data_IF_846684476435
#
_entry.id   IF_846684476435
#
_cell.length_a   1.000
_cell.length_b   1.000
_cell.length_c   1.000
_cell.angle_alpha   90.00
_cell.angle_beta   90.00
_cell.angle_gamma   90.00
#
_symmetry.space_group_name_H-M   'P 1'
#
loop_
_entity.id
_entity.type
_entity.pdbx_description
1 polymer ?
#
# COMPACT_ATOMS: atom_id res chain seq x y z
N UNK A 1 -4.89 27.61 11.19
CA UNK A 1 -4.21 26.48 12.21
C UNK A 1 -4.50 25.05 12.10
N UNK A 2 -5.21 24.82 11.64
CA UNK A 2 -5.42 22.93 11.18
C UNK A 2 -4.45 22.28 10.84
N UNK A 3 -3.61 22.74 9.73
CA UNK A 3 -3.16 21.82 8.84
C UNK A 3 -1.40 21.78 10.35
N UNK A 4 -1.31 22.55 10.59
CA UNK A 4 -0.12 22.19 11.67
C UNK A 4 -0.42 21.80 12.86
N UNK A 5 -1.66 21.85 13.60
CA UNK A 5 -1.89 20.66 14.41
C UNK A 5 -2.06 19.09 13.86
N UNK A 6 -2.41 18.90 12.78
CA UNK A 6 -2.30 17.78 12.00
C UNK A 6 -1.31 17.06 11.45
N UNK A 7 -0.70 18.19 10.94
CA UNK A 7 1.25 17.38 11.21
C UNK A 7 2.03 17.34 12.31
N UNK A 8 1.94 18.30 13.37
CA UNK A 8 2.56 17.63 14.71
C UNK A 8 1.47 16.12 15.27
N UNK A 9 0.03 15.80 14.34
CA UNK A 9 -0.06 14.76 14.93
C UNK A 9 0.22 13.49 14.67
N UNK A 10 0.69 13.94 13.31
CA UNK A 10 1.16 12.74 12.28
C UNK A 10 2.72 12.32 12.71
N UNK A 11 3.56 13.44 12.86
CA UNK A 11 4.40 13.17 13.27
C UNK A 11 4.47 12.44 14.65
N UNK A 12 3.74 12.83 15.62
CA UNK A 12 3.57 11.99 16.72
C UNK A 12 3.33 10.65 16.71
N UNK A 13 2.82 10.21 16.11
CA UNK A 13 2.07 8.94 15.44
C UNK A 13 3.42 8.03 15.29
N UNK A 14 4.21 8.62 14.21
CA UNK A 14 5.49 8.06 13.66
C UNK A 14 6.68 7.66 14.92
N UNK A 15 6.60 9.33 15.62
CA UNK A 15 7.73 8.88 16.81
C UNK A 15 7.19 7.50 17.57
N UNK A 16 5.87 7.25 18.08
CA UNK A 16 5.37 6.69 18.79
C UNK A 16 5.50 5.42 17.89
N UNK A 17 5.54 5.20 17.16
CA UNK A 17 5.79 3.64 16.19
C UNK A 17 7.46 3.21 16.19
N UNK A 18 7.99 4.38 16.62
CA UNK A 18 9.63 4.54 16.44
C UNK A 18 9.93 3.94 18.04
N UNK A 19 9.25 5.09 18.74
CA UNK A 19 9.58 4.24 20.87
C UNK A 19 9.40 3.38 20.43
N UNK A 20 7.96 2.54 20.01
CA UNK A 20 8.01 1.93 20.89
C UNK A 20 8.81 -0.11 20.10
N UNK A 21 9.35 0.76 19.09
CA UNK A 21 10.49 -0.17 18.09
C UNK A 21 11.79 0.00 18.81
N UNK A 22 12.02 1.04 19.39
CA UNK A 22 13.13 1.26 20.28
C UNK A 22 12.86 0.25 21.25
N UNK A 23 12.00 0.89 21.95
CA UNK A 23 11.65 0.09 23.08
C UNK A 23 11.54 -1.59 23.49
N UNK A 24 11.01 -2.39 22.40
CA UNK A 24 10.93 -3.36 22.33
C UNK A 24 12.27 -4.22 21.87
N UNK A 25 13.45 -3.07 21.24
CA UNK A 25 14.90 -3.77 21.15
C UNK A 25 15.87 -3.64 22.04
N UNK A 26 15.40 -2.49 23.05
CA UNK A 26 16.11 -2.19 24.12
C UNK A 26 15.77 -3.15 25.59
N UNK A 27 14.60 -3.35 25.48
CA UNK A 27 14.15 -3.93 26.60
C UNK A 27 13.08 -5.17 26.51
N UNK A 28 12.61 -5.94 25.19
CA UNK A 28 11.77 -6.72 24.83
C UNK A 28 12.58 -8.28 25.52
N UNK A 29 13.69 -8.49 25.72
CA UNK A 29 14.62 -9.72 26.08
C UNK A 29 14.36 -9.58 28.07
N UNK A 30 13.56 -8.36 28.44
CA UNK A 30 13.65 -7.99 30.11
C UNK A 30 12.11 -8.75 29.96
N UNK A 31 10.97 -8.63 29.18
CA UNK A 31 10.02 -9.17 29.48
C UNK A 31 9.47 -10.28 29.81
N UNK A 32 8.96 -10.87 30.79
CA UNK A 32 8.43 -11.97 31.07
C UNK A 32 7.75 -12.50 29.84
N UNK A 33 7.77 -13.72 29.78
CA UNK A 33 7.02 -14.47 28.47
C UNK A 33 5.93 -14.35 28.23
N UNK A 34 4.85 -14.48 29.78
CA UNK A 34 3.61 -14.07 29.92
C UNK A 34 3.18 -12.70 29.22
N UNK A 35 3.69 -11.79 29.59
CA UNK A 35 3.44 -10.58 28.78
C UNK A 35 3.59 -10.83 27.75
N UNK A 36 4.64 -11.16 27.20
CA UNK A 36 4.46 -11.23 25.41
C UNK A 36 3.29 -11.99 24.92
N UNK A 37 3.22 -13.20 25.55
CA UNK A 37 2.00 -13.65 24.60
C UNK A 37 0.92 -13.21 25.25
N UNK A 38 0.44 -12.16 26.10
CA UNK A 38 -0.66 -11.26 26.78
C UNK A 38 -0.55 -10.20 25.45
N UNK A 39 0.39 -9.29 25.29
CA UNK A 39 0.48 -8.33 24.16
C UNK A 39 0.24 -9.01 22.79
N UNK A 40 0.74 -10.10 22.53
CA UNK A 40 0.62 -11.01 21.03
C UNK A 40 -0.61 -11.23 21.24
N UNK A 41 -1.29 -11.75 22.12
CA UNK A 41 -2.87 -12.05 21.85
C UNK A 41 -3.69 -11.25 21.96
N UNK A 42 -3.57 -9.94 22.44
CA UNK A 42 -4.74 -8.67 21.69
C UNK A 42 -4.06 -8.56 20.36
N UNK A 43 -2.99 -8.22 20.39
CA UNK A 43 -2.14 -8.48 18.81
C UNK A 43 -3.01 -8.90 17.35
N UNK A 44 -2.86 -10.21 18.57
CA UNK A 44 -4.17 -11.24 16.93
C UNK A 44 -5.62 -10.95 17.19
N UNK A 45 -5.96 -10.40 18.42
CA UNK A 45 -7.52 -9.79 18.43
C UNK A 45 -7.47 -8.55 17.52
N UNK A 46 -7.02 -7.74 17.53
CA UNK A 46 -6.88 -6.68 16.58
C UNK A 46 -7.07 -7.00 15.15
N UNK A 47 -5.80 -8.01 14.57
CA UNK A 47 -5.59 -8.21 13.43
C UNK A 47 -6.87 -9.49 12.50
N UNK A 48 -7.70 -10.15 13.73
CA UNK A 48 -8.91 -10.96 13.73
C UNK A 48 -9.94 -9.96 13.01
N UNK A 49 -10.26 -9.04 13.63
CA UNK A 49 -11.29 -8.44 13.50
C UNK A 49 -10.89 -7.28 12.31
N UNK A 50 -9.94 -6.93 12.22
CA UNK A 50 -9.77 -6.16 10.90
C UNK A 50 -9.50 -6.86 9.70
N UNK A 51 -9.05 -8.62 9.93
CA UNK A 51 -9.42 -8.87 8.60
C UNK A 51 -10.66 -9.63 8.05
N UNK A 52 -11.96 -9.37 9.49
CA UNK A 52 -13.13 -10.05 9.44
C UNK A 52 -13.45 -8.68 8.73
N UNK A 53 -13.68 -7.42 8.93
CA UNK A 53 -14.27 -6.41 8.36
C UNK A 53 -13.39 -5.55 7.41
N UNK A 54 -12.42 -6.30 6.88
CA UNK A 54 -11.52 -5.46 5.88
C UNK A 54 -12.26 -5.30 4.44
N UNK A 55 -12.50 -6.54 3.81
CA UNK A 55 -13.47 -6.89 2.75
C UNK A 55 -14.46 -5.84 2.50
N UNK A 56 -15.64 -5.56 3.52
CA UNK A 56 -16.68 -4.44 3.65
C UNK A 56 -16.06 -3.22 3.89
N UNK A 57 -14.88 -2.96 4.27
CA UNK A 57 -14.14 -1.43 4.42
C UNK A 57 -13.59 -0.97 3.00
N UNK A 58 -12.99 -2.25 2.29
CA UNK A 58 -12.11 -1.60 1.25
C UNK A 58 -13.55 -1.49 -0.12
N UNK A 59 -14.67 -2.43 -0.32
CA UNK A 59 -15.66 -2.18 -1.03
C UNK A 59 -16.16 -0.76 -1.92
N UNK A 60 -16.63 -0.17 -0.68
CA UNK A 60 -16.95 1.81 -1.28
C UNK A 60 -15.38 2.27 -1.83
N UNK A 61 -14.54 1.97 -1.36
CA UNK A 61 -13.35 2.77 -2.01
C UNK A 61 -13.20 2.31 -3.52
N UNK A 62 -13.03 1.29 -3.54
CA UNK A 62 -12.95 0.73 -5.72
C UNK A 62 -14.22 1.17 -6.19
N UNK A 63 -15.26 1.21 -5.22
CA UNK A 63 -16.69 1.21 -6.21
C UNK A 63 -16.70 3.35 -6.53
N UNK A 64 -16.52 3.80 -5.54
CA UNK A 64 -15.78 5.31 -5.37
C UNK A 64 -15.06 5.82 -7.08
N UNK A 65 -13.71 4.60 -6.50
CA UNK A 65 -12.31 5.59 -7.08
C UNK A 65 -13.10 4.96 -8.74
N UNK A 66 -13.43 4.02 -9.07
CA UNK A 66 -13.93 3.98 -10.76
C UNK A 66 -14.97 5.05 -11.30
N UNK A 67 -16.44 4.86 -10.13
CA UNK A 67 -17.03 5.56 -10.49
C UNK A 67 -16.84 7.21 -10.55
N UNK A 68 -15.79 7.75 -10.10
CA UNK A 68 -15.24 8.86 -10.12
C UNK A 68 -14.77 9.49 -11.53
N UNK A 69 -14.35 8.15 -12.53
CA UNK A 69 -14.03 8.48 -14.03
C UNK A 69 -14.76 8.66 -14.95
N UNK A 70 -16.72 8.88 -14.11
CA UNK A 70 -17.63 9.33 -15.08
C UNK A 70 -17.65 10.05 -15.89
N UNK A 71 -16.86 11.40 -16.04
CA UNK A 71 -16.92 12.65 -16.26
C UNK A 71 -16.34 12.78 -17.68
N UNK A 72 -15.01 11.51 -17.67
CA UNK A 72 -14.07 11.73 -18.91
C UNK A 72 -14.75 10.70 -20.50
N UNK A 73 -16.17 10.62 -20.24
CA UNK A 73 -16.08 9.45 -21.27
C UNK A 73 -16.06 8.23 -21.24
N UNK A 74 -16.37 7.08 -22.07
CA UNK A 74 -16.87 5.87 -21.90
C UNK A 74 -14.91 4.88 -22.36
N UNK A 75 -14.47 5.63 -23.60
CA UNK A 75 -13.23 5.64 -24.25
C UNK A 75 -12.32 5.96 -22.88
N UNK A 76 -12.18 6.95 -22.76
CA UNK A 76 -11.31 7.45 -21.48
C UNK A 76 -11.50 7.14 -20.22
N UNK A 77 -12.59 6.41 -19.72
CA UNK A 77 -12.52 5.63 -18.64
C UNK A 77 -11.85 4.02 -18.68
N UNK A 78 -12.37 4.24 -20.03
CA UNK A 78 -11.84 1.94 -20.06
C UNK A 78 -10.16 2.50 -20.15
N UNK A 79 -9.73 3.43 -21.01
CA UNK A 79 -8.42 3.47 -21.26
C UNK A 79 -7.59 4.12 -20.06
N UNK A 80 -8.20 4.54 -19.50
CA UNK A 80 -7.21 5.19 -18.04
C UNK A 80 -7.43 3.81 -16.59
N UNK A 81 -8.63 3.36 -16.50
CA UNK A 81 -8.98 1.54 -16.38
C UNK A 81 -7.59 0.56 -16.45
N UNK A 82 -7.36 0.98 -17.83
CA UNK A 82 -6.31 -0.30 -18.12
C UNK A 82 -5.16 -0.08 -18.04
N UNK A 83 -5.01 1.27 -18.12
CA UNK A 83 -3.22 2.18 -18.00
C UNK A 83 -2.87 1.98 -16.66
N UNK A 84 -3.85 2.31 -15.76
CA UNK A 84 -3.71 2.11 -14.72
C UNK A 84 -3.36 0.68 -13.85
N UNK A 85 -3.95 -0.55 -14.33
CA UNK A 85 -4.03 -1.54 -14.07
C UNK A 85 -2.71 -2.42 -14.49
N UNK A 86 -2.72 -1.85 -16.33
CA UNK A 86 -1.40 -2.36 -16.73
C UNK A 86 0.00 -1.85 -16.37
N UNK A 87 0.16 -0.56 -15.62
CA UNK A 87 1.12 -0.05 -14.99
C UNK A 87 1.45 -0.63 -13.88
N UNK A 88 0.44 -0.90 -12.71
CA UNK A 88 0.78 -1.40 -11.64
C UNK A 88 0.92 -2.48 -11.32
N UNK A 89 0.60 -3.63 -12.42
CA UNK A 89 0.85 -5.17 -12.20
C UNK A 89 1.75 -5.00 -13.39
N UNK A 90 2.76 -4.04 -14.50
CA UNK A 90 3.81 -4.63 -14.61
C UNK A 90 4.64 -3.56 -13.16
N UNK A 91 4.46 -2.94 -12.55
CA UNK A 91 5.62 -2.28 -11.52
C UNK A 91 5.59 -3.30 -10.74
N UNK A 92 5.05 -4.28 -10.25
CA UNK A 92 4.48 -5.53 -9.40
C UNK A 92 5.39 -6.33 -10.14
N UNK A 93 5.22 -7.28 -11.20
CA UNK A 93 6.04 -8.29 -12.00
C UNK A 93 7.52 -7.76 -11.75
N UNK A 94 7.64 -5.98 -12.05
CA UNK A 94 9.15 -6.18 -12.07
C UNK A 94 10.03 -6.03 -10.69
N UNK A 95 9.09 -5.59 -9.78
CA UNK A 95 9.23 -6.11 -7.89
C UNK A 95 9.47 -6.94 -7.49
N UNK A 96 8.67 -8.59 -8.05
CA UNK A 96 8.93 -9.93 -7.63
C UNK A 96 10.44 -10.11 -8.48
N UNK A 97 10.82 -9.82 -9.65
CA UNK A 97 11.57 -10.20 -10.63
C UNK A 97 12.96 -9.78 -10.25
N UNK A 98 12.97 -8.41 -9.45
CA UNK A 98 14.22 -7.90 -8.71
C UNK A 98 14.71 -8.76 -7.32
N UNK A 99 12.93 -9.00 -6.57
CA UNK A 99 13.46 -10.11 -5.67
C UNK A 99 13.84 -11.21 -5.78
N UNK A 100 13.15 -11.72 -6.91
CA UNK A 100 14.03 -13.23 -6.89
C UNK A 100 15.37 -13.23 -7.53
N UNK A 101 15.79 -12.28 -7.91
CA UNK A 101 17.23 -11.75 -8.27
C UNK A 101 18.27 -11.85 -7.43
N UNK A 102 17.59 -10.75 -6.37
CA UNK A 102 18.42 -9.92 -5.37
C UNK A 102 18.27 -10.61 -4.01
N UNK A 103 17.32 -11.01 -3.93
CA UNK A 103 17.19 -12.30 -2.06
C UNK A 103 17.69 -13.14 -1.98
N UNK A 104 18.49 -14.09 -2.85
CA UNK A 104 19.34 -15.12 -2.79
C UNK A 104 20.69 -14.84 -2.70
N UNK A 105 20.67 -13.59 -3.12
CA UNK A 105 22.20 -13.37 -2.95
C UNK A 105 22.44 -12.17 -1.95
N UNK A 106 21.47 -11.93 -0.71
CA UNK A 106 21.59 -11.18 0.37
C UNK A 106 21.47 -12.35 1.31
N UNK A 107 22.72 -12.65 2.39
CA UNK A 107 22.39 -13.51 3.63
C UNK A 107 22.14 -12.83 4.35
N UNK A 108 20.70 -13.20 4.39
CA UNK A 108 19.80 -13.22 5.62
C UNK A 108 20.10 -13.89 6.75
N UNK A 109 20.29 -13.58 7.94
CA UNK A 109 20.90 -13.85 9.01
C UNK A 109 19.15 -14.74 9.96
N UNK A 110 18.48 -14.49 9.07
CA UNK A 110 16.86 -15.13 9.94
C UNK A 110 16.48 -16.22 8.90
N UNK A 111 16.63 -17.66 9.70
CA UNK A 111 16.53 -18.52 9.35
C UNK A 111 15.39 -19.26 9.04
N UNK A 112 13.78 -18.79 8.45
CA UNK A 112 12.52 -19.54 9.08
C UNK A 112 12.49 -20.69 9.08
N UNK A 113 13.18 -21.34 10.12
CA UNK A 113 13.43 -23.17 10.31
C UNK A 113 11.75 -23.19 10.79
N UNK A 114 11.19 -23.82 10.69
CA UNK A 114 9.95 -23.92 10.48
C UNK A 114 9.66 -25.24 11.84
N UNK A 115 10.78 -25.44 12.62
CA UNK A 115 10.99 -26.45 12.89
C UNK A 115 11.66 -26.52 14.52
N UNK A 116 12.40 -25.07 14.57
CA UNK A 116 13.48 -25.07 16.32
C UNK A 116 13.20 -23.49 16.60
N UNK A 117 11.93 -22.78 16.53
CA UNK A 117 11.51 -21.97 16.53
C UNK A 117 10.21 -22.10 17.70
N UNK A 118 10.37 -22.15 19.09
CA UNK A 118 9.36 -22.06 20.01
C UNK A 118 8.22 -21.07 19.35
N UNK A 119 7.38 -21.12 18.39
CA UNK A 119 6.32 -20.42 18.13
C UNK A 119 5.68 -19.58 19.56
N UNK A 120 5.74 -18.30 19.60
CA UNK A 120 5.05 -17.86 20.71
C UNK A 120 3.34 -17.80 20.00
N UNK A 121 2.97 -18.76 20.81
CA UNK A 121 1.48 -19.06 20.74
C UNK A 121 0.34 -17.91 21.80
N UNK A 122 -0.33 -17.15 21.46
CA UNK A 122 -0.98 -16.35 22.39
C UNK A 122 -1.93 -17.26 23.02
N UNK A 123 -2.80 -16.81 24.04
CA UNK A 123 -3.69 -17.71 25.00
C UNK A 123 -4.77 -17.92 24.48
N UNK A 124 -5.48 -17.48 23.01
CA UNK A 124 -6.20 -17.83 22.58
C UNK A 124 -6.24 -17.52 21.00
N UNK A 125 -6.06 -18.42 20.05
CA UNK A 125 -6.16 -18.67 18.58
C UNK A 125 -7.59 -18.31 18.49
N UNK A 126 -7.54 -16.65 17.93
CA UNK A 126 -9.11 -16.00 17.17
C UNK A 126 -8.62 -16.07 15.70
N UNK A 127 -9.46 -16.89 15.21
CA UNK A 127 -9.59 -16.81 13.75
C UNK A 127 -10.99 -16.33 13.12
N UNK A 128 -11.22 -14.97 12.54
CA UNK A 128 -12.29 -14.84 11.90
C UNK A 128 -12.61 -14.69 10.72
N UNK A 129 -13.18 -15.58 10.27
CA UNK A 129 -13.52 -15.45 8.48
C UNK A 129 -14.25 -14.24 7.83
N UNK A 130 -13.73 -13.75 7.13
CA UNK A 130 -14.61 -12.47 6.45
C UNK A 130 -15.60 -13.20 5.94
N UNK A 131 -16.62 -13.15 5.59
CA UNK A 131 -18.13 -12.99 4.72
C UNK A 131 -18.06 -13.21 3.22
N UNK A 132 -17.20 -12.41 2.83
CA UNK A 132 -16.41 -12.79 1.68
C UNK A 132 -15.21 -12.27 1.41
N UNK A 133 -14.22 -13.29 0.45
CA UNK A 133 -12.78 -12.63 0.36
C UNK A 133 -12.87 -11.42 -0.23
N UNK A 134 -11.52 -10.85 -0.08
CA UNK A 134 -10.80 -9.57 -0.60
C UNK A 134 -10.96 -9.47 -2.26
N UNK A 135 -10.66 -10.74 -2.86
CA UNK A 135 -10.80 -10.69 -4.14
C UNK A 135 -11.93 -11.04 -4.57
N UNK A 136 -13.02 -11.40 -3.91
CA UNK A 136 -14.48 -11.30 -4.78
C UNK A 136 -15.26 -9.83 -4.44
N UNK A 137 -14.17 -9.00 -3.29
CA UNK A 137 -15.00 -7.72 -2.83
C UNK A 137 -14.27 -6.82 -4.06
N UNK A 138 -13.33 -6.97 -4.02
CA UNK A 138 -12.46 -6.39 -5.62
C UNK A 138 -13.01 -6.00 -6.52
N UNK A 139 -13.12 -7.65 -6.91
CA UNK A 139 -13.79 -7.91 -8.30
C UNK A 139 -15.55 -7.22 -8.41
N UNK A 140 -16.07 -7.80 -7.12
CA UNK A 140 -17.57 -7.18 -7.23
C UNK A 140 -17.41 -5.20 -7.25
N UNK A 141 -16.71 -4.76 -6.46
CA UNK A 141 -15.99 -3.38 -6.17
C UNK A 141 -15.95 -2.97 -7.70
N UNK A 142 -14.79 -3.39 -8.50
CA UNK A 142 -14.91 -2.99 -9.59
C UNK A 142 -15.95 -3.37 -10.89
N UNK A 143 -16.74 -4.19 -10.83
CA UNK A 143 -17.69 -4.51 -11.78
C UNK A 143 -18.99 -3.11 -11.03
N UNK A 144 -19.06 -3.02 -10.22
CA UNK A 144 -19.98 -2.18 -9.59
C UNK A 144 -19.60 -0.53 -9.68
N UNK A 145 -18.51 -0.29 -9.94
CA UNK A 145 -17.69 1.14 -10.15
C UNK A 145 -18.15 1.15 -11.37
N UNK A 146 -16.98 0.18 -12.27
CA UNK A 146 -17.57 0.32 -13.78
C UNK A 146 -19.03 0.15 -14.39
N UNK A 147 -19.85 -0.34 -14.17
CA UNK A 147 -21.72 -0.08 -14.35
C UNK A 147 -21.77 1.46 -13.88
N UNK A 148 -20.86 2.09 -12.80
CA UNK A 148 -21.84 3.13 -12.27
C UNK A 148 -20.89 4.28 -13.49
N UNK A 149 -19.63 4.19 -13.91
CA UNK A 149 -18.97 4.81 -14.48
C UNK A 149 -19.43 4.88 -15.70
N UNK A 150 -20.14 4.00 -16.35
CA UNK A 150 -20.97 4.10 -17.53
C UNK A 150 -22.73 5.10 -17.75
N UNK A 151 -22.96 5.13 -16.54
CA UNK A 151 -24.23 5.72 -16.02
C UNK A 151 -24.13 7.29 -16.84
N UNK A 152 -24.96 7.94 -17.65
CA UNK A 152 -24.46 9.73 -17.70
C UNK A 152 -24.82 10.45 -15.91
N UNK A 153 -23.86 11.37 -16.52
CA UNK A 153 -23.75 12.44 -15.15
C UNK A 153 -24.93 12.53 -14.39
N UNK A 154 -26.26 12.51 -15.31
CA UNK A 154 -27.07 13.16 -14.88
C UNK A 154 -28.54 12.09 -14.50
N UNK A 155 -28.20 10.74 -14.52
CA UNK A 155 -29.13 9.64 -14.35
C UNK A 155 -28.93 9.82 -12.80
N UNK A 156 -30.60 10.02 -12.79
CA UNK A 156 -30.89 9.94 -11.06
C UNK A 156 -30.61 8.88 -10.31
N UNK A 157 -30.51 7.35 -10.85
CA UNK A 157 -30.74 6.34 -9.80
C UNK A 157 -28.84 5.94 -9.83
N UNK A 158 -27.96 6.29 -11.20
CA UNK A 158 -26.49 6.64 -11.04
C UNK A 158 -25.94 7.34 -9.83
N UNK A 159 -26.70 8.53 -9.55
CA UNK A 159 -26.15 9.71 -8.52
C UNK A 159 -26.47 9.41 -6.87
N UNK A 160 -27.97 8.31 -7.02
CA UNK A 160 -28.37 8.18 -5.53
C UNK A 160 -27.48 7.01 -5.45
N UNK A 161 -27.40 5.88 -5.90
CA UNK A 161 -25.81 4.84 -5.92
C UNK A 161 -24.25 5.25 -5.21
N UNK A 162 -24.10 6.40 -6.37
CA UNK A 162 -23.16 7.16 -6.12
C UNK A 162 -22.67 7.86 -4.90
N UNK A 163 -23.82 8.12 -4.65
CA UNK A 163 -23.78 9.06 -3.16
C UNK A 163 -23.53 8.08 -1.72
N UNK A 164 -24.73 6.70 -2.39
CA UNK A 164 -24.59 5.79 -0.83
C UNK A 164 -23.28 5.18 -0.70
N UNK A 165 -22.47 5.18 -2.09
CA UNK A 165 -20.73 4.34 -1.82
C UNK A 165 -20.12 5.50 -1.29
N UNK A 166 -20.22 6.70 -1.73
CA UNK A 166 -19.66 8.09 -0.76
C UNK A 166 -19.65 8.14 0.76
N UNK A 167 -21.02 8.13 0.86
CA UNK A 167 -21.15 8.20 2.11
C UNK A 167 -21.05 6.76 3.24
N UNK A 168 -20.79 5.40 2.21
CA UNK A 168 -20.35 4.46 3.29
C UNK A 168 -18.69 4.68 3.28
N UNK A 169 -17.82 5.12 2.01
CA UNK A 169 -16.24 5.09 2.06
C UNK A 169 -16.36 6.49 3.42
N UNK A 170 -16.86 7.52 3.73
CA UNK A 170 -17.17 8.13 4.94
C UNK A 170 -16.99 7.38 6.40
N UNK A 171 -18.17 6.23 5.94
CA UNK A 171 -18.09 5.85 7.41
C UNK A 171 -16.71 4.59 7.49
N UNK A 172 -16.22 4.25 6.47
CA UNK A 172 -15.15 3.17 6.40
C UNK A 172 -13.91 3.99 7.10
N UNK A 173 -13.90 5.23 6.01
CA UNK A 173 -12.41 5.98 6.58
C UNK A 173 -12.50 7.20 7.81
N UNK A 174 -13.63 6.98 8.52
CA UNK A 174 -14.18 7.29 10.04
C UNK A 174 -13.57 5.98 10.57
N UNK A 175 -14.19 4.60 10.62
CA UNK A 175 -13.47 3.47 11.22
C UNK A 175 -11.83 3.57 11.27
N UNK A 176 -11.23 3.15 10.50
CA UNK A 176 -10.07 3.42 9.92
C UNK A 176 -9.40 4.55 11.26
N UNK A 177 -9.80 6.01 11.03
CA UNK A 177 -9.11 6.85 11.70
C UNK A 177 -9.39 6.74 13.29
N UNK A 178 -10.39 6.22 13.44
CA UNK A 178 -10.80 6.00 14.96
C UNK A 178 -11.09 5.58 15.83
N UNK A 179 -10.72 4.02 15.08
CA UNK A 179 -10.67 2.96 15.54
C UNK A 179 -9.59 2.25 15.55
N UNK A 180 -9.25 1.66 13.88
CA UNK A 180 -8.37 1.05 13.54
C UNK A 180 -6.65 1.78 13.96
N UNK A 181 -6.74 3.13 13.55
CA UNK A 181 -5.77 4.23 13.31
C UNK A 181 -4.66 3.92 14.84
N UNK A 182 -6.00 4.05 15.77
CA UNK A 182 -5.42 4.44 17.42
C UNK A 182 -5.04 2.86 18.08
N UNK A 183 -5.59 2.21 17.48
CA UNK A 183 -5.30 0.68 17.83
C UNK A 183 -3.82 0.09 16.98
N UNK A 184 -3.09 0.37 16.41
CA UNK A 184 -2.21 0.37 15.65
C UNK A 184 -1.13 0.30 16.20
N UNK A 185 -0.77 1.34 17.03
CA UNK A 185 0.48 0.97 18.18
C UNK A 185 0.57 -0.41 19.02
N UNK A 186 -0.71 -0.27 19.49
CA UNK A 186 -0.83 -1.75 20.35
C UNK A 186 -0.46 -2.94 19.41
N UNK A 187 -1.17 -3.69 18.10
CA UNK A 187 -0.96 -4.22 17.56
C UNK A 187 0.67 -4.45 16.88
N UNK A 188 0.99 -3.33 16.43
CA UNK A 188 2.52 -3.05 16.41
C UNK A 188 3.36 -3.91 17.46
N UNK A 189 2.68 -3.16 18.39
CA UNK A 189 3.57 -4.05 19.81
C UNK A 189 3.97 -4.83 20.09
N UNK A 190 2.56 -5.79 20.42
CA UNK A 190 2.45 -7.11 20.24
C UNK A 190 3.03 -8.17 19.28
N UNK A 191 3.12 -8.12 17.94
CA UNK A 191 3.66 -8.47 16.95
C UNK A 191 5.19 -8.07 17.01
N UNK A 192 5.70 -6.88 16.90
CA UNK A 192 6.96 -7.04 17.69
C UNK A 192 7.55 -7.79 18.61
N UNK A 193 6.67 -8.07 19.87
CA UNK A 193 7.00 -8.80 21.14
C UNK A 193 7.30 -10.29 20.69
N UNK A 194 6.20 -10.68 19.69
CA UNK A 194 5.99 -12.17 19.14
C UNK A 194 7.69 -12.24 18.60
N UNK A 195 7.95 -11.35 17.59
CA UNK A 195 9.22 -11.56 17.12
C UNK A 195 10.39 -10.81 17.44
N UNK A 196 10.35 -10.63 18.66
CA UNK A 196 11.41 -10.58 19.70
C UNK A 196 11.65 -11.90 20.33
N UNK A 197 10.73 -12.44 20.91
CA UNK A 197 10.16 -13.49 21.33
C UNK A 197 11.21 -14.88 20.08
N UNK A 198 10.49 -14.89 18.82
CA UNK A 198 11.09 -16.09 17.82
C UNK A 198 12.08 -15.90 17.06
N UNK A 199 12.71 -14.72 16.91
CA UNK A 199 14.06 -14.35 16.28
C UNK A 199 14.88 -12.81 17.41
N UNK A 200 16.27 -13.23 16.60
CA UNK A 200 16.85 -11.81 17.10
C UNK A 200 16.41 -10.73 16.05
N UNK A 201 15.83 -9.82 17.09
CA UNK A 201 15.32 -8.50 16.60
C UNK A 201 16.44 -7.73 15.86
N UNK A 202 17.77 -7.61 15.95
CA UNK A 202 19.04 -6.74 15.26
C UNK A 202 19.14 -7.65 14.31
N UNK A 203 18.81 -8.58 13.60
CA UNK A 203 19.01 -9.56 12.62
C UNK A 203 18.00 -9.37 11.85
N UNK A 204 16.79 -9.27 12.35
CA UNK A 204 15.93 -8.88 11.46
C UNK A 204 15.54 -7.65 10.81
N UNK A 205 15.95 -6.63 11.65
CA UNK A 205 16.04 -5.02 11.40
C UNK A 205 17.50 -4.99 10.51
N UNK A 206 18.39 -5.99 10.37
CA UNK A 206 19.45 -5.47 9.27
C UNK A 206 19.08 -6.19 7.79
N UNK A 207 18.30 -7.16 7.57
CA UNK A 207 17.72 -7.58 6.71
C UNK A 207 16.95 -7.00 6.03
N UNK A 208 15.71 -6.42 6.72
CA UNK A 208 14.52 -6.15 5.97
C UNK A 208 15.62 -4.30 5.58
N UNK A 209 16.44 -3.97 6.57
CA UNK A 209 17.48 -2.69 6.29
C UNK A 209 18.00 -2.61 4.91
N UNK A 210 18.42 -3.97 4.20
CA UNK A 210 19.18 -4.35 3.15
C UNK A 210 17.98 -4.29 2.05
N UNK A 211 16.53 -4.72 2.48
CA UNK A 211 15.40 -5.19 1.59
C UNK A 211 15.01 -3.71 1.02
N UNK A 212 14.69 -2.30 2.02
CA UNK A 212 14.86 -1.14 2.11
C UNK A 212 15.46 -0.31 0.81
N UNK A 213 16.64 -0.53 1.10
CA UNK A 213 17.43 0.10 -0.23
C UNK A 213 17.29 -0.68 -1.42
N UNK A 214 17.03 -1.76 -1.66
CA UNK A 214 16.73 -2.72 -2.44
C UNK A 214 15.15 -1.95 -3.59
N UNK A 215 14.11 -1.85 -2.78
CA UNK A 215 13.17 -1.15 -3.40
C UNK A 215 13.10 0.02 -3.14
N UNK A 216 14.00 1.14 -2.63
CA UNK A 216 14.54 2.52 -3.20
C UNK A 216 14.63 2.54 -4.37
N UNK A 217 16.11 1.31 -4.39
CA UNK A 217 16.80 1.75 -6.18
C UNK A 217 15.75 1.13 -7.04
N UNK A 218 14.97 0.19 -6.89
CA UNK A 218 14.38 -0.18 -7.87
C UNK A 218 13.15 1.03 -8.11
N UNK A 219 12.39 1.29 -6.95
CA UNK A 219 11.96 2.53 -7.40
C UNK A 219 12.03 3.88 -8.31
N UNK A 220 12.98 4.33 -7.73
CA UNK A 220 14.14 5.25 -8.32
C UNK A 220 14.30 4.89 -10.03
N UNK A 221 14.83 3.55 -10.45
CA UNK A 221 15.22 3.25 -11.38
C UNK A 221 13.82 3.56 -12.34
N UNK A 222 12.76 2.34 -11.70
CA UNK A 222 11.46 2.45 -12.78
C UNK A 222 11.22 3.61 -12.91
N UNK A 223 10.97 4.88 -12.03
CA UNK A 223 10.30 6.12 -12.20
C UNK A 223 11.22 6.90 -13.37
N UNK A 224 12.29 6.38 -13.39
CA UNK A 224 13.35 7.12 -14.19
C UNK A 224 13.20 6.16 -15.37
N UNK A 225 13.03 5.17 -15.69
CA UNK A 225 12.53 4.40 -16.88
C UNK A 225 11.13 4.90 -17.82
N UNK A 226 10.11 4.95 -16.91
CA UNK A 226 9.27 5.61 -17.39
C UNK A 226 9.13 7.01 -17.80
N UNK A 227 9.85 8.11 -17.35
CA UNK A 227 10.40 8.93 -18.26
C UNK A 227 11.16 9.07 -18.97
N UNK A 228 11.84 7.98 -18.98
CA UNK A 228 12.96 8.08 -20.21
C UNK A 228 12.20 7.30 -21.79
N UNK A 229 11.10 6.29 -21.34
CA UNK A 229 10.31 6.04 -22.02
C UNK A 229 8.81 6.93 -22.74
N UNK A 230 9.00 7.75 -21.75
CA UNK A 230 7.52 8.70 -22.01
C UNK A 230 8.30 10.20 -23.05
N UNK A 231 9.27 10.30 -22.51
CA UNK A 231 10.05 11.80 -23.20
C UNK A 231 11.01 10.68 -24.84
N UNK A 232 10.72 9.90 -25.27
CA UNK A 232 11.05 9.47 -26.13
C UNK A 232 12.58 9.52 -26.46
N UNK A 233 13.74 8.76 -25.26
CA UNK A 233 14.35 8.53 -25.19
C UNK A 233 15.89 9.29 -24.75
N UNK A 234 15.12 11.00 -25.05
CA UNK A 234 15.63 11.85 -24.51
C UNK A 234 16.12 12.37 -22.79
N UNK A 235 17.61 11.96 -22.20
CA UNK A 235 18.03 12.37 -21.12
C UNK A 235 17.68 13.35 -20.60
N UNK A 236 18.21 14.69 -21.65
CA UNK A 236 17.82 16.05 -21.14
C UNK A 236 16.25 16.55 -20.66
N UNK A 237 15.47 16.05 -21.48
CA UNK A 237 14.08 15.79 -21.30
C UNK A 237 13.67 15.00 -19.62
N UNK A 238 14.14 14.05 -19.70
CA UNK A 238 13.82 13.34 -18.08
C UNK A 238 14.79 13.88 -17.28
N UNK A 239 16.08 14.55 -17.33
CA UNK A 239 16.31 15.56 -16.30
C UNK A 239 15.53 16.86 -15.70
N UNK A 240 15.02 17.28 -16.88
CA UNK A 240 14.29 18.20 -16.73
C UNK A 240 12.58 18.01 -15.89
N UNK A 241 11.77 16.68 -16.27
CA UNK A 241 10.72 16.30 -15.47
C UNK A 241 10.93 16.18 -14.33
N UNK A 242 12.32 15.09 -14.13
CA UNK A 242 12.38 14.86 -12.25
C UNK A 242 12.58 16.04 -11.68
N UNK A 243 13.28 17.19 -12.24
CA UNK A 243 13.46 18.73 -11.49
C UNK A 243 11.93 19.45 -11.04
N UNK A 244 11.21 19.29 -12.20
CA UNK A 244 9.82 19.58 -12.20
C UNK A 244 8.92 19.16 -10.72
N UNK A 245 8.96 17.83 -10.92
CA UNK A 245 8.36 16.15 -9.87
C UNK A 245 8.93 16.49 -8.33
N UNK A 246 10.87 17.16 -8.02
CA UNK A 246 11.23 16.92 -6.44
C UNK A 246 10.51 17.60 -6.03
N UNK A 247 9.50 19.02 -5.94
CA UNK A 247 8.73 19.31 -5.04
C UNK A 247 7.61 18.91 -4.65
N UNK A 248 7.37 18.18 -5.43
CA UNK A 248 6.26 17.03 -5.38
C UNK A 248 6.71 15.48 -4.32
N UNK A 249 7.44 15.19 -5.02
CA UNK A 249 8.43 13.99 -4.24
C UNK A 249 8.43 14.68 -2.58
N UNK A 250 9.51 15.62 -2.27
CA UNK A 250 9.78 16.23 -0.78
C UNK A 250 8.28 16.54 -0.22
N UNK A 251 7.20 17.08 -0.79
CA UNK A 251 6.14 17.28 -0.29
C UNK A 251 5.42 16.01 0.21
N UNK A 252 5.22 15.23 -0.61
CA UNK A 252 4.70 13.50 -0.30
C UNK A 252 5.49 13.16 0.61
N UNK A 253 6.89 12.98 0.62
CA UNK A 253 7.50 12.70 1.21
C UNK A 253 7.41 12.60 2.84
N UNK A 254 7.33 14.30 3.50
CA UNK A 254 6.94 14.88 4.26
C UNK A 254 5.60 14.71 4.80
N UNK A 255 4.51 14.53 3.94
CA UNK A 255 3.09 14.74 4.28
C UNK A 255 2.37 13.34 4.81
N UNK A 256 3.33 12.37 3.73
CA UNK A 256 3.03 11.06 3.79
C UNK A 256 1.29 10.86 2.66
N UNK A 257 1.25 12.31 2.39
CA UNK A 257 -0.73 11.96 1.69
C UNK A 257 -0.19 12.84 0.27
N UNK A 258 -0.89 11.60 -0.69
CA UNK A 258 -1.37 12.16 -2.26
C UNK A 258 -2.09 13.02 -2.24
N UNK A 259 -3.13 13.36 -1.24
CA UNK A 259 -3.73 14.07 -1.70
C UNK A 259 -3.72 15.05 -1.09
N UNK A 260 -2.70 15.98 -0.21
CA UNK A 260 -1.86 16.92 0.14
C UNK A 260 -0.95 17.56 -0.63
N UNK A 261 -0.13 16.50 -1.65
CA UNK A 261 0.94 16.48 -2.72
C UNK A 261 -0.05 17.10 -4.39
N UNK A 262 -1.21 16.61 -4.25
CA UNK A 262 -1.57 16.81 -5.28
C UNK A 262 -1.68 18.02 -6.09
N UNK A 263 -1.69 19.10 -5.69
CA UNK A 263 -1.50 20.26 -6.62
C UNK A 263 -0.31 20.50 -6.68
N UNK A 264 1.03 20.28 -5.72
CA UNK A 264 2.28 20.32 -6.59
C UNK A 264 2.37 19.00 -7.62
N UNK A 265 1.83 18.60 -7.11
CA UNK A 265 2.30 17.41 -8.18
C UNK A 265 1.48 17.73 -9.70
N UNK A 266 0.16 18.39 -9.63
CA UNK A 266 -0.22 19.25 -10.58
C UNK A 266 0.74 19.87 -11.54
N UNK A 267 0.84 20.73 -10.42
CA UNK A 267 1.67 21.57 -11.30
C UNK A 267 3.32 21.64 -12.11
N UNK A 268 3.43 20.46 -11.49
CA UNK A 268 4.98 19.44 -11.99
C UNK A 268 4.30 18.73 -13.33
N UNK A 269 3.32 18.09 -13.52
CA UNK A 269 2.97 17.60 -14.57
C UNK A 269 2.38 18.75 -15.78
N UNK A 270 1.56 19.87 -15.43
CA UNK A 270 1.34 21.01 -16.32
C UNK A 270 2.84 20.97 -17.16
N UNK A 271 3.94 21.39 -16.13
CA UNK A 271 5.33 22.03 -16.88
C UNK A 271 5.73 20.73 -17.75
N UNK A 272 5.44 19.71 -17.41
CA UNK A 272 6.37 18.27 -18.27
C UNK A 272 5.51 17.69 -19.24
N UNK A 273 4.11 18.05 -19.37
CA UNK A 273 2.93 17.90 -19.94
C UNK A 273 2.75 19.20 -21.20
N UNK A 274 2.97 19.84 -21.14
CA UNK A 274 2.87 21.68 -21.25
C UNK A 274 1.02 21.65 -21.59
N UNK A 275 0.24 20.65 -21.25
CA UNK A 275 -1.24 21.15 -21.46
C UNK A 275 -2.06 21.20 -20.49
N UNK A 276 -2.29 21.89 -19.66
CA UNK A 276 -3.13 21.88 -18.40
C UNK A 276 -4.37 21.13 -18.22
N UNK A 277 -4.90 20.37 -19.36
CA UNK A 277 -6.48 20.11 -19.10
C UNK A 277 -5.78 18.23 -19.06
N UNK A 278 -4.92 18.02 -19.90
CA UNK A 278 -4.87 16.91 -19.73
C UNK A 278 -3.85 16.53 -18.31
N UNK A 279 -3.10 17.04 -17.92
CA UNK A 279 -2.41 17.02 -16.78
C UNK A 279 -3.70 17.18 -15.38
N UNK A 280 -4.90 17.25 -15.30
CA UNK A 280 -5.57 17.55 -14.68
C UNK A 280 -6.13 16.20 -14.83
N UNK A 281 -6.53 16.00 -15.83
CA UNK A 281 -7.44 14.89 -16.13
C UNK A 281 -6.40 13.64 -15.39
N UNK A 282 -5.26 13.66 -16.16
CA UNK A 282 -4.53 12.59 -15.40
C UNK A 282 -4.48 12.33 -14.00
N UNK A 283 -3.89 13.43 -13.26
CA UNK A 283 -3.51 13.02 -11.82
C UNK A 283 -4.57 13.45 -10.41
N UNK A 284 -5.70 13.79 -11.29
CA UNK A 284 -6.99 14.19 -10.42
C UNK A 284 -7.64 12.42 -10.60
N UNK A 285 -7.29 11.77 -11.70
CA UNK A 285 -7.50 10.09 -11.84
C UNK A 285 -7.44 9.00 -11.21
N UNK A 286 -5.95 10.05 -10.95
CA UNK A 286 -4.90 8.75 -11.11
C UNK A 286 -4.62 8.30 -9.06
N UNK A 287 -4.89 9.62 -8.66
CA UNK A 287 -4.37 9.71 -7.74
C UNK A 287 -4.24 8.84 -6.71
N UNK A 288 -5.65 8.34 -6.15
CA UNK A 288 -5.65 7.21 -5.84
C UNK A 288 -5.88 5.70 -6.25
N UNK A 289 -5.50 5.32 -7.07
CA UNK A 289 -5.44 4.32 -7.63
C UNK A 289 -3.88 3.44 -8.64
N UNK A 290 -2.90 4.89 -8.39
CA UNK A 290 -2.05 4.36 -9.53
C UNK A 290 -0.72 4.57 -8.22
N UNK A 291 -0.56 3.52 -7.86
CA UNK A 291 0.78 3.79 -6.69
C UNK A 291 2.15 2.91 -6.79
N UNK A 292 2.73 3.07 -7.70
CA UNK A 292 3.91 2.50 -7.89
C UNK A 292 4.56 2.15 -7.31
N UNK A 293 4.82 3.13 -6.20
CA UNK A 293 6.13 2.84 -5.39
C UNK A 293 5.44 1.98 -4.20
N UNK A 294 4.09 1.77 -4.01
CA UNK A 294 3.96 0.76 -2.67
C UNK A 294 3.43 -0.14 -3.82
N UNK A 295 3.13 -0.23 -4.73
CA UNK A 295 3.41 -1.54 -5.45
C UNK A 295 4.49 -2.24 -5.89
N UNK A 296 5.59 -1.94 -6.03
CA UNK A 296 6.80 -2.52 -6.04
C UNK A 296 7.51 -2.55 -4.42
N UNK A 297 6.88 -2.22 -3.50
CA UNK A 297 7.69 -2.12 -2.55
C UNK A 297 6.77 -3.32 -1.67
N UNK A 298 5.59 -3.66 -2.04
CA UNK A 298 4.74 -4.78 -1.61
C UNK A 298 5.24 -6.02 -2.12
N UNK A 299 5.58 -5.92 -3.43
CA UNK A 299 5.57 -6.90 -4.54
C UNK A 299 7.39 -7.39 -4.13
N UNK A 300 8.22 -6.49 -3.53
CA UNK A 300 9.80 -7.22 -3.04
C UNK A 300 9.42 -7.58 -1.76
N UNK A 301 8.81 -6.96 -0.46
CA UNK A 301 8.66 -7.60 0.69
C UNK A 301 7.91 -8.89 0.26
N UNK A 302 6.73 -9.14 -0.30
CA UNK A 302 6.30 -10.34 -0.57
C UNK A 302 6.71 -11.64 -1.14
N UNK A 303 7.73 -11.86 -2.01
CA UNK A 303 8.26 -12.37 -2.48
C UNK A 303 9.83 -12.49 -1.68
N UNK A 304 10.19 -11.31 -0.88
CA UNK A 304 11.19 -11.59 -0.14
C UNK A 304 11.08 -12.71 1.02
N UNK A 305 9.63 -12.45 1.55
CA UNK A 305 9.06 -13.58 2.66
C UNK A 305 8.54 -14.60 2.03
N UNK A 306 8.19 -14.96 1.12
CA UNK A 306 7.91 -15.97 0.05
C UNK A 306 9.25 -17.06 0.19
N UNK A 307 9.92 -16.22 -0.33
CA UNK A 307 11.27 -16.73 -0.89
C UNK A 307 11.93 -17.55 0.08
N UNK A 308 12.11 -16.77 1.52
CA UNK A 308 12.48 -16.95 2.81
C UNK A 308 12.12 -18.10 3.55
N UNK A 309 10.92 -18.37 2.84
CA UNK A 309 9.75 -19.52 4.08
C UNK A 309 9.31 -21.08 2.83
N UNK A 310 10.50 -20.73 1.63
CA UNK A 310 10.16 -21.62 0.32
C UNK A 310 11.71 -22.03 0.08
N UNK A 311 12.37 -22.08 0.70
CA UNK A 311 14.04 -22.07 0.28
C UNK A 311 14.38 -21.38 -0.88
N UNK A 312 13.99 -20.39 -0.64
CA UNK A 312 15.06 -19.75 -1.86
C UNK A 312 13.94 -19.80 -3.21
N UNK A 313 13.06 -20.61 -3.43
CA UNK A 313 12.56 -21.08 -4.78
C UNK A 313 11.12 -19.62 -5.18
N UNK A 314 11.10 -19.28 -6.13
CA UNK A 314 9.83 -18.48 -6.09
C UNK A 314 8.52 -19.19 -6.70
N UNK A 315 7.17 -18.57 -6.13
CA UNK A 315 6.13 -19.09 -7.22
C UNK A 315 6.15 -19.70 -8.06
N UNK A 316 5.20 -20.52 -8.47
CA UNK A 316 5.38 -20.41 -10.46
C UNK A 316 4.81 -19.36 -10.95
N UNK A 317 5.22 -19.16 -12.10
CA UNK A 317 4.86 -17.63 -13.41
C UNK A 317 3.26 -17.68 -13.03
N UNK A 318 2.44 -18.56 -12.80
CA UNK A 318 0.83 -18.36 -13.02
C UNK A 318 0.47 -17.77 -11.45
N UNK A 319 1.01 -18.49 -10.32
CA UNK A 319 0.78 -18.15 -9.24
C UNK A 319 0.77 -16.84 -9.13
N UNK A 320 1.87 -16.40 -9.27
CA UNK A 320 2.95 -14.76 -9.04
C UNK A 320 1.77 -14.31 -10.03
N UNK A 321 1.55 -14.51 -10.80
CA UNK A 321 0.54 -13.21 -11.93
C UNK A 321 -0.54 -13.70 -11.52
N UNK A 322 -1.26 -14.34 -10.63
CA UNK A 322 -2.36 -14.15 -10.17
C UNK A 322 -2.26 -12.87 -8.85
N UNK A 323 -1.58 -13.29 -8.17
CA UNK A 323 -1.02 -12.64 -7.00
C UNK A 323 -0.46 -10.92 -7.64
N UNK A 324 -0.31 -10.83 -8.32
CA UNK A 324 0.53 -9.54 -9.25
C UNK A 324 -1.01 -8.68 -9.59
N UNK A 325 -1.73 -9.62 -10.73
CA UNK A 325 -3.03 -8.99 -11.13
C UNK A 325 -4.02 -8.71 -9.74
N UNK A 326 -4.43 -9.21 -8.14
CA UNK A 326 -4.80 -9.23 -7.24
C UNK A 326 -4.85 -7.85 -7.05
N UNK A 327 -3.47 -8.10 -6.75
CA UNK A 327 -2.51 -6.17 -6.33
C UNK A 327 -2.45 -5.32 -6.86
N UNK A 328 -2.66 -5.40 -8.46
CA UNK A 328 -2.63 -4.42 -9.44
C UNK A 328 -4.47 -3.88 -8.68
N UNK A 329 -5.39 -4.53 -8.47
CA UNK A 329 -6.52 -4.23 -8.59
C UNK A 329 -6.65 -3.63 -7.49
N UNK A 330 -6.18 -4.20 -6.05
CA UNK A 330 -6.36 -3.63 -4.91
C UNK A 330 -5.91 -2.38 -4.77
N UNK A 331 -4.89 -1.80 -5.48
CA UNK A 331 -4.90 -0.20 -5.82
C UNK A 331 -5.60 0.52 -5.78
N UNK A 332 -6.45 0.31 -6.66
CA UNK A 332 -8.08 1.00 -6.53
C UNK A 332 -8.68 1.25 -5.11
N UNK A 333 -8.30 0.25 -3.87
CA UNK A 333 -9.16 0.64 -3.01
C UNK A 333 -7.82 1.56 -2.14
N UNK A 334 -7.11 2.28 -2.71
CA UNK A 334 -6.01 3.00 -1.92
C UNK A 334 -6.68 4.54 -1.46
N UNK A 335 -6.38 4.26 -0.18
CA UNK A 335 -6.96 5.65 0.68
C UNK A 335 -5.90 6.87 0.52
N UNK A 336 -5.63 7.93 0.23
CA UNK A 336 -4.59 8.85 -0.37
C UNK A 336 -4.92 9.70 1.57
N UNK A 337 -5.42 8.94 2.21
CA UNK A 337 -5.63 9.74 3.66
C UNK A 337 -4.14 8.98 4.77
N UNK A 338 -3.73 10.00 5.49
CA UNK A 338 -2.30 9.58 5.95
C UNK A 338 -2.80 8.57 7.29
#
# INVERSE_FOLDING_TARGET
MTGLVKKLAEFKFILLIFLIMISVMSFGNLLPLEIKRGAYTFSSLIRAGLMFLLPLLVLPFVVSSIALLRSNGLILIVSLVFLITASNFLSIMIGGQVASAVVPLMNFGMTFNAGDAQELLGWFDITLEPLLSVEVILLLGFFLGFLLSLLPSDHRLGNRTLSFFESYKKISTLFFQKIFIPLLPFYIFGMLLKLDAENDFATVFKDFGNLILVIVAVQFSYIFFIFWVGNKYSLRKVIRCYKNVIPAGLLGFSTMSSLVTMPVTLEAAEKNLGDKAIAQVAITSTVNCHDIGECISLSVIASAVYLMANGMIMPDFWAFTQFAFILALAQFTGVSVP
#
